data_IF_715725968476
#
_entry.id   IF_715725968476
#
_cell.length_a   1.000
_cell.length_b   1.000
_cell.length_c   1.000
_cell.angle_alpha   90.00
_cell.angle_beta   90.00
_cell.angle_gamma   90.00
#
_symmetry.space_group_name_H-M   'P 1'
#
loop_
_entity.id
_entity.type
_entity.pdbx_description
1 polymer ?
#
# COMPACT_ATOMS: atom_id res chain seq x y z
N UNK A 1 24.05 -75.50 36.57
CA UNK A 1 22.91 -74.21 36.28
C UNK A 1 23.27 -73.23 36.04
N UNK A 2 23.55 -72.21 35.45
CA UNK A 2 23.04 -70.93 35.53
C UNK A 2 22.80 -70.08 34.16
N UNK A 3 21.40 -69.44 34.28
CA UNK A 3 20.39 -68.98 33.49
C UNK A 3 21.50 -67.54 33.10
N UNK A 4 22.24 -67.32 32.05
CA UNK A 4 22.15 -65.91 31.64
C UNK A 4 20.42 -65.36 31.08
N UNK A 5 19.98 -64.44 31.36
CA UNK A 5 18.99 -63.69 30.36
C UNK A 5 19.68 -62.47 29.66
N UNK A 6 18.93 -62.76 28.67
CA UNK A 6 19.61 -61.53 27.17
C UNK A 6 18.68 -60.31 27.64
N UNK A 7 19.07 -59.42 28.33
CA UNK A 7 18.14 -57.73 28.21
C UNK A 7 18.53 -57.20 26.58
N UNK A 8 17.36 -57.54 25.59
CA UNK A 8 17.25 -56.67 24.48
C UNK A 8 16.68 -55.08 24.69
N UNK A 9 17.60 -54.01 24.40
CA UNK A 9 18.05 -52.83 24.75
C UNK A 9 17.53 -52.56 23.62
N UNK A 10 15.68 -52.33 23.20
CA UNK A 10 15.05 -51.36 22.15
C UNK A 10 15.66 -49.96 21.83
N UNK A 11 16.35 -49.78 21.32
CA UNK A 11 16.73 -47.87 20.78
C UNK A 11 15.98 -47.27 19.83
N UNK A 12 14.75 -47.36 20.55
CA UNK A 12 13.89 -45.96 20.01
C UNK A 12 14.21 -44.51 19.67
N UNK A 13 14.76 -44.47 17.99
CA UNK A 13 15.37 -43.21 17.66
C UNK A 13 14.45 -43.03 17.09
N UNK A 14 13.98 -41.37 18.24
CA UNK A 14 13.00 -40.66 17.67
C UNK A 14 13.69 -39.41 16.37
N UNK A 15 13.33 -39.79 15.45
CA UNK A 15 13.88 -38.40 14.42
C UNK A 15 12.63 -37.45 14.64
N UNK A 16 13.37 -36.49 15.19
CA UNK A 16 12.38 -35.43 14.98
C UNK A 16 12.57 -34.66 13.72
N UNK A 17 11.73 -34.79 12.70
CA UNK A 17 11.39 -34.03 11.86
C UNK A 17 10.74 -32.84 12.03
N UNK A 18 12.00 -31.96 12.03
CA UNK A 18 12.01 -30.30 11.90
C UNK A 18 11.08 -30.16 10.83
N UNK A 19 10.00 -29.96 10.74
CA UNK A 19 9.17 -29.23 9.87
C UNK A 19 9.61 -27.75 9.88
N UNK A 20 10.72 -27.32 8.88
CA UNK A 20 10.69 -26.26 8.36
C UNK A 20 9.23 -25.81 8.19
N UNK A 21 8.32 -25.18 8.58
CA UNK A 21 7.04 -24.00 8.02
C UNK A 21 7.79 -22.72 7.66
N UNK A 22 7.87 -22.79 6.39
CA UNK A 22 8.47 -21.64 5.80
C UNK A 22 7.12 -20.95 6.15
N UNK A 23 7.28 -19.58 6.92
CA UNK A 23 6.35 -18.48 7.39
C UNK A 23 5.89 -17.63 6.29
N UNK A 24 6.62 -17.87 5.14
CA UNK A 24 6.29 -16.84 3.80
C UNK A 24 5.12 -17.35 3.07
N UNK A 25 4.68 -18.85 3.03
CA UNK A 25 3.28 -19.17 2.58
C UNK A 25 2.35 -19.04 3.42
N UNK A 26 1.65 -17.99 4.31
CA UNK A 26 0.95 -17.91 5.04
C UNK A 26 -0.14 -16.77 4.42
N UNK A 27 0.77 -16.48 3.83
CA UNK A 27 -0.52 -15.28 3.19
C UNK A 27 -1.42 -15.86 1.94
N UNK A 28 -0.94 -16.82 1.10
CA UNK A 28 -2.35 -17.24 -0.29
C UNK A 28 -2.46 -18.49 0.40
N UNK A 29 -2.85 -18.34 1.98
CA UNK A 29 -3.53 -19.73 2.42
C UNK A 29 -5.24 -18.94 3.38
N UNK A 30 -5.02 -17.83 3.07
CA UNK A 30 -6.14 -16.52 4.13
C UNK A 30 -7.30 -17.45 3.62
N UNK A 31 -8.57 -17.51 4.12
CA UNK A 31 -9.90 -17.86 3.77
C UNK A 31 -10.30 -16.45 3.29
N UNK A 32 -10.25 -16.48 1.92
CA UNK A 32 -10.98 -15.41 1.05
C UNK A 32 -12.26 -15.27 1.41
N UNK A 33 -12.77 -15.55 2.53
CA UNK A 33 -14.32 -15.08 2.90
C UNK A 33 -14.25 -14.55 4.30
N UNK A 34 -12.88 -13.70 4.88
CA UNK A 34 -12.46 -12.97 5.82
C UNK A 34 -12.07 -11.80 5.50
N UNK A 35 -12.88 -10.46 5.65
CA UNK A 35 -12.66 -9.29 5.56
C UNK A 35 -11.57 -9.10 6.13
N UNK A 36 -10.15 -8.21 5.10
CA UNK A 36 -8.39 -8.09 5.93
C UNK A 36 -8.98 -6.20 6.01
N UNK A 37 -8.14 -6.18 6.93
CA UNK A 37 -8.51 -4.56 7.20
C UNK A 37 -6.88 -3.99 6.53
N UNK A 38 -6.59 -4.22 5.41
CA UNK A 38 -5.86 -3.75 4.58
C UNK A 38 -5.79 -3.90 3.10
N UNK A 39 -5.30 -2.81 2.38
CA UNK A 39 -5.71 -3.25 1.11
C UNK A 39 -5.54 -4.29 -0.16
N UNK A 40 -6.57 -4.90 -0.22
CA UNK A 40 -6.41 -6.08 -0.60
C UNK A 40 -7.69 -6.31 -2.05
N UNK A 41 -7.38 -7.37 -3.27
CA UNK A 41 -8.82 -7.55 -4.37
C UNK A 41 -8.55 -9.61 -4.02
N UNK A 42 -9.55 -9.27 -4.12
CA UNK A 42 -10.13 -11.11 -3.29
C UNK A 42 -10.33 -11.61 -4.74
N UNK A 43 -10.61 -11.13 -5.47
CA UNK A 43 -10.99 -11.44 -6.87
C UNK A 43 -9.96 -11.02 -7.82
N UNK A 44 -9.39 -13.06 -8.64
CA UNK A 44 -8.32 -12.32 -9.52
C UNK A 44 -8.68 -11.10 -10.95
N UNK A 45 -9.36 -11.10 -11.13
CA UNK A 45 -10.15 -10.46 -12.05
C UNK A 45 -10.32 -9.20 -12.09
N UNK A 46 -10.33 -8.50 -10.51
CA UNK A 46 -10.51 -7.14 -10.11
C UNK A 46 -9.08 -6.79 -9.88
N UNK A 47 -9.03 -5.90 -11.20
CA UNK A 47 -7.63 -4.90 -11.34
C UNK A 47 -7.72 -3.14 -11.00
N UNK A 48 -6.81 -2.80 -10.92
CA UNK A 48 -6.20 -1.08 -11.30
C UNK A 48 -7.36 -0.40 -10.27
N UNK A 49 -7.30 -0.85 -9.02
CA UNK A 49 -8.27 -0.79 -8.04
C UNK A 49 -7.23 0.56 -7.68
N UNK A 50 -8.47 1.70 -7.77
CA UNK A 50 -7.70 3.22 -7.53
C UNK A 50 -8.69 3.55 -5.78
N UNK A 51 -7.92 4.26 -5.16
CA UNK A 51 -8.66 4.69 -3.91
C UNK A 51 -8.04 6.37 -4.01
N UNK A 52 -8.36 7.86 -4.42
CA UNK A 52 -7.89 9.30 -3.79
C UNK A 52 -9.15 9.45 -3.69
N UNK A 53 -8.43 11.18 -3.43
CA UNK A 53 -9.55 12.24 -3.42
C UNK A 53 -9.81 12.61 -4.77
N UNK A 54 -11.24 13.06 -5.12
CA UNK A 54 -12.20 13.53 -6.60
C UNK A 54 -11.16 14.56 -7.26
N UNK A 55 -10.11 15.50 -6.30
CA UNK A 55 -9.94 16.35 -7.11
C UNK A 55 -8.36 16.28 -7.50
N UNK A 56 -7.65 15.22 -7.07
CA UNK A 56 -6.11 14.89 -7.38
C UNK A 56 -6.28 13.53 -6.84
N UNK A 57 -5.68 12.83 -7.87
CA UNK A 57 -5.45 11.43 -8.39
C UNK A 57 -4.44 10.84 -7.36
N UNK A 58 -3.66 11.49 -7.34
CA UNK A 58 -2.11 11.27 -6.12
C UNK A 58 -2.35 11.39 -4.85
N UNK A 59 -3.65 12.32 -4.27
CA UNK A 59 -3.36 12.51 -2.77
C UNK A 59 -3.73 11.18 -2.35
N UNK A 60 -2.92 11.39 -1.02
CA UNK A 60 -3.74 10.17 -0.22
C UNK A 60 -4.85 9.85 0.22
N UNK A 61 -5.91 8.92 0.72
CA UNK A 61 -7.06 8.41 0.72
C UNK A 61 -7.46 9.16 2.07
N UNK A 62 -7.47 10.57 2.37
CA UNK A 62 -7.56 11.16 3.87
C UNK A 62 -8.65 12.23 3.88
N UNK A 63 -9.75 12.19 4.77
CA UNK A 63 -10.75 13.32 4.17
C UNK A 63 -11.13 14.13 5.40
N UNK A 64 -11.17 15.57 5.42
CA UNK A 64 -11.18 16.36 6.39
C UNK A 64 -12.82 15.29 7.38
N UNK A 65 -13.13 15.62 8.07
CA UNK A 65 -14.49 15.63 8.86
C UNK A 65 -15.42 16.59 8.29
N UNK A 66 -15.12 17.81 7.78
CA UNK A 66 -15.80 19.02 8.20
C UNK A 66 -15.42 19.89 7.02
N UNK A 67 -14.45 19.70 5.74
CA UNK A 67 -14.16 20.57 4.90
C UNK A 67 -15.34 20.02 3.65
N UNK A 68 -16.06 18.61 3.60
CA UNK A 68 -16.98 18.20 2.63
C UNK A 68 -16.14 18.03 1.63
N UNK A 69 -14.73 17.10 1.53
CA UNK A 69 -14.03 16.42 0.59
C UNK A 69 -14.73 15.13 0.74
N UNK A 70 -14.47 14.67 -0.96
CA UNK A 70 -14.91 13.26 -0.87
C UNK A 70 -14.07 12.46 -1.94
N UNK A 71 -13.97 11.35 -1.62
CA UNK A 71 -12.89 10.18 -2.13
C UNK A 71 -13.45 9.52 -3.67
N UNK A 72 -12.76 9.38 -4.56
CA UNK A 72 -13.67 8.32 -5.65
C UNK A 72 -12.78 6.85 -5.66
N UNK A 73 -13.38 5.79 -5.20
CA UNK A 73 -13.08 4.72 -5.53
C UNK A 73 -13.46 4.05 -7.01
N UNK A 74 -12.60 3.52 -7.41
CA UNK A 74 -12.75 2.67 -9.06
C UNK A 74 -11.83 1.52 -9.36
N UNK A 75 -12.50 0.53 -10.45
CA UNK A 75 -11.58 -0.68 -10.32
C UNK A 75 -12.17 -0.69 -11.74
N UNK A 76 -11.91 -1.89 -12.18
CA UNK A 76 -11.79 -2.61 -13.54
C UNK A 76 -12.23 -4.45 -12.84
N UNK A 77 -13.01 -5.09 -13.54
CA UNK A 77 -13.90 -5.97 -13.71
C UNK A 77 -13.14 -6.89 -15.02
N UNK A 78 -12.26 -7.81 -15.00
CA UNK A 78 -11.85 -8.74 -16.11
C UNK A 78 -12.60 -9.48 -17.01
N UNK A 79 -13.78 -9.52 -16.03
CA UNK A 79 -14.89 -10.69 -16.78
C UNK A 79 -15.65 -10.19 -18.56
N UNK A 80 -15.91 -8.73 -17.92
CA UNK A 80 -16.74 -7.87 -18.78
C UNK A 80 -17.73 -7.65 -19.16
N UNK A 81 -18.63 -8.15 -17.98
CA UNK A 81 -19.96 -8.00 -17.85
C UNK A 81 -20.73 -7.11 -17.14
N UNK A 82 -21.67 -6.98 -16.54
CA UNK A 82 -21.86 -6.08 -15.57
C UNK A 82 -22.55 -7.39 -14.30
N UNK A 83 -21.93 -6.20 -13.32
CA UNK A 83 -22.20 -7.48 -11.84
C UNK A 83 -22.73 -6.25 -11.08
N UNK A 84 -23.82 -6.75 -9.45
CA UNK A 84 -23.83 -5.51 -9.16
C UNK A 84 -23.17 -5.76 -7.72
N UNK A 85 -22.39 -4.72 -7.99
CA UNK A 85 -20.86 -4.37 -6.60
C UNK A 85 -21.99 -3.57 -5.59
N UNK A 86 -21.62 -3.58 -4.57
CA UNK A 86 -21.80 -2.83 -2.94
C UNK A 86 -20.52 -2.36 -2.55
N UNK A 87 -20.60 -1.64 -1.51
CA UNK A 87 -19.53 -0.79 -0.60
C UNK A 87 -20.20 -0.79 0.64
N UNK A 88 -19.32 -0.77 1.43
CA UNK A 88 -19.66 -0.20 2.95
C UNK A 88 -18.49 -0.16 3.51
N UNK A 89 -19.12 0.13 5.10
CA UNK A 89 -17.30 0.98 5.76
C UNK A 89 -17.42 0.25 7.50
N UNK A 90 -16.20 0.52 7.67
CA UNK A 90 -16.26 -0.66 8.77
C UNK A 90 -14.68 0.75 9.63
N UNK A 91 -15.15 1.18 10.79
CA UNK A 91 -14.26 1.92 11.65
C UNK A 91 -13.23 1.33 12.08
N UNK A 92 -12.33 1.89 12.29
CA UNK A 92 -10.92 1.05 12.94
C UNK A 92 -10.15 2.02 13.54
N UNK A 93 -9.35 1.41 14.72
CA UNK A 93 -8.73 1.47 15.38
C UNK A 93 -7.22 2.24 14.95
N UNK A 94 -6.15 3.01 15.29
CA UNK A 94 -5.13 3.65 15.00
C UNK A 94 -4.08 2.47 14.44
N UNK A 95 -4.31 0.90 14.80
CA UNK A 95 -3.83 0.10 14.23
C UNK A 95 -4.44 -0.89 13.35
N UNK A 96 -5.39 -0.60 12.76
CA UNK A 96 -6.20 -1.20 12.08
C UNK A 96 -7.22 -2.15 12.58
N UNK A 97 -7.42 -2.34 13.60
CA UNK A 97 -8.31 -3.24 14.51
C UNK A 97 -9.53 -2.62 14.64
N UNK A 98 -10.91 -3.30 14.26
CA UNK A 98 -12.11 -2.61 13.88
C UNK A 98 -12.18 -2.40 15.45
N UNK A 99 -13.12 -0.91 15.47
CA UNK A 99 -13.44 -0.50 16.69
C UNK A 99 -14.96 -0.93 17.09
N UNK A 100 -15.01 -0.98 18.57
CA UNK A 100 -16.49 -1.14 18.82
C UNK A 100 -18.06 -0.37 18.44
N UNK A 101 -17.33 0.40 17.88
CA UNK A 101 -18.55 1.45 17.21
C UNK A 101 -20.06 0.74 16.18
N UNK A 102 -20.83 1.09 16.75
CA UNK A 102 -22.27 0.19 16.06
C UNK A 102 -22.13 1.43 14.60
N UNK A 103 -22.48 0.76 13.29
CA UNK A 103 -22.66 1.50 12.11
C UNK A 103 -23.11 2.82 12.30
N UNK A 104 -24.46 3.13 12.64
CA UNK A 104 -25.27 4.27 13.02
C UNK A 104 -24.41 5.30 13.99
N UNK A 105 -22.75 4.67 14.96
CA UNK A 105 -22.67 6.13 15.75
C UNK A 105 -21.40 6.89 14.74
N UNK A 106 -20.88 5.85 13.96
CA UNK A 106 -19.76 6.88 12.93
C UNK A 106 -20.15 6.77 11.05
N UNK A 107 -21.08 6.69 11.19
CA UNK A 107 -21.93 7.11 9.35
C UNK A 107 -23.34 7.54 10.02
N UNK A 108 -23.88 8.03 9.06
CA UNK A 108 -25.21 8.87 8.73
C UNK A 108 -25.60 8.97 7.64
N UNK A 109 -26.74 8.41 7.63
CA UNK A 109 -27.76 8.39 6.12
C UNK A 109 -27.62 6.76 5.55
N UNK A 110 -27.22 6.26 4.54
CA UNK A 110 -27.39 4.64 4.10
C UNK A 110 -25.83 4.31 4.43
N UNK A 111 -26.03 3.19 4.72
CA UNK A 111 -24.60 2.19 5.29
C UNK A 111 -23.74 1.22 3.75
N UNK A 112 -24.74 1.33 2.96
CA UNK A 112 -24.33 0.68 1.46
C UNK A 112 -24.56 1.06 0.62
N UNK A 113 -23.80 1.25 -0.03
CA UNK A 113 -23.89 1.74 -1.14
C UNK A 113 -23.50 1.33 -2.28
N UNK A 114 -24.65 1.45 -3.59
CA UNK A 114 -24.54 0.68 -4.60
C UNK A 114 -23.10 1.34 -5.94
N UNK A 115 -22.86 0.53 -6.75
CA UNK A 115 -21.98 1.09 -8.15
C UNK A 115 -23.02 1.14 -8.55
N UNK A 116 -23.44 2.36 -9.02
CA UNK A 116 -24.60 3.05 -10.45
C UNK A 116 -23.91 3.31 -11.25
N UNK A 117 -22.48 3.81 -11.72
CA UNK A 117 -21.70 4.17 -12.50
C UNK A 117 -20.88 2.98 -12.91
N UNK A 118 -20.75 2.53 -14.53
CA UNK A 118 -20.11 1.53 -14.79
C UNK A 118 -20.03 1.47 -16.45
N UNK A 119 -19.10 1.72 -16.58
CA UNK A 119 -19.07 2.14 -18.24
C UNK A 119 -17.68 0.14 -18.91
N UNK A 120 -17.83 -0.38 -19.76
CA UNK A 120 -17.67 -1.20 -20.60
C UNK A 120 -16.24 -0.77 -21.75
N UNK A 121 -15.33 -1.25 -20.89
CA UNK A 121 -14.30 -1.10 -21.91
C UNK A 121 -14.44 -1.19 -23.69
N UNK A 122 -14.22 -0.08 -24.10
CA UNK A 122 -13.82 0.35 -26.01
C UNK A 122 -12.36 0.22 -26.47
N UNK A 123 -12.22 -0.14 -28.15
CA UNK A 123 -11.14 -0.31 -28.53
C UNK A 123 -9.97 -1.49 -27.72
N UNK A 124 -10.43 -2.27 -27.10
CA UNK A 124 -9.32 -2.89 -26.07
C UNK A 124 -9.37 -4.45 -26.19
N UNK A 125 -8.56 -4.90 -26.39
CA UNK A 125 -8.27 -6.17 -26.47
C UNK A 125 -8.95 -7.00 -25.58
N UNK A 126 -8.54 -6.82 -24.17
CA UNK A 126 -8.94 -7.12 -23.09
C UNK A 126 -10.27 -6.34 -22.90
N UNK A 127 -11.38 -7.20 -22.68
CA UNK A 127 -13.20 -6.73 -22.09
C UNK A 127 -12.53 -6.46 -20.53
N UNK A 128 -13.12 -5.38 -20.50
CA UNK A 128 -13.52 -5.21 -19.10
C UNK A 128 -14.69 -4.03 -18.64
N UNK A 129 -14.86 -4.10 -17.68
CA UNK A 129 -16.12 -3.71 -17.06
C UNK A 129 -15.68 -2.97 -15.84
N UNK A 130 -15.69 -1.40 -15.82
CA UNK A 130 -14.90 -0.36 -15.45
C UNK A 130 -16.28 0.49 -14.16
N UNK A 131 -16.07 0.24 -13.04
CA UNK A 131 -16.91 0.80 -11.69
C UNK A 131 -16.00 1.59 -11.29
N UNK A 132 -17.18 2.48 -10.85
CA UNK A 132 -16.88 4.04 -9.92
C UNK A 132 -17.61 4.72 -9.17
N UNK A 133 -17.23 4.92 -7.74
CA UNK A 133 -18.01 5.63 -7.00
C UNK A 133 -17.72 6.44 -6.24
N UNK A 134 -18.39 7.76 -5.67
CA UNK A 134 -17.82 9.12 -4.97
C UNK A 134 -18.86 8.92 -3.68
N UNK A 135 -17.66 9.06 -2.85
CA UNK A 135 -18.49 9.24 -1.18
C UNK A 135 -17.46 10.00 -0.49
N UNK A 136 -17.97 10.28 0.78
CA UNK A 136 -19.40 10.93 1.15
C UNK A 136 -20.48 11.20 0.35
N UNK A 137 -20.88 10.71 -0.16
CA UNK A 137 -22.52 11.56 -1.35
C UNK A 137 -23.17 12.00 -0.36
N UNK A 138 -22.86 13.99 -1.06
CA UNK A 138 -23.19 15.11 -0.27
C UNK A 138 -24.33 15.76 -0.62
N UNK A 139 -24.90 15.29 -1.70
CA UNK A 139 -26.28 15.82 -2.69
C UNK A 139 -27.16 14.94 -3.31
N UNK A 140 -26.96 13.49 -3.02
CA UNK A 140 -28.16 12.88 -3.47
C UNK A 140 -28.89 12.34 -2.16
N UNK A 141 -30.36 11.93 -2.74
CA UNK A 141 -31.30 11.01 -1.50
C UNK A 141 -30.55 10.17 -0.70
N UNK A 142 -29.37 9.84 -1.28
CA UNK A 142 -28.57 8.77 -0.09
C UNK A 142 -27.19 9.37 0.22
N UNK A 143 -27.58 10.48 0.63
CA UNK A 143 -27.01 11.32 1.78
C UNK A 143 -25.69 10.46 2.76
N UNK A 144 -24.66 10.41 2.37
CA UNK A 144 -23.57 9.28 3.43
C UNK A 144 -22.79 10.32 4.31
N UNK A 145 -22.74 10.66 5.31
CA UNK A 145 -21.46 11.05 6.08
C UNK A 145 -20.94 10.51 7.18
N UNK A 146 -19.51 10.78 7.29
CA UNK A 146 -18.60 10.22 8.27
C UNK A 146 -19.00 11.37 9.28
N UNK A 147 -19.41 10.78 10.74
CA UNK A 147 -19.50 11.06 11.97
C UNK A 147 -18.47 11.28 12.97
N UNK A 148 -17.47 10.30 12.80
CA UNK A 148 -16.40 10.21 13.72
C UNK A 148 -15.41 10.10 12.54
N UNK A 149 -14.33 10.91 13.57
CA UNK A 149 -12.75 10.51 13.02
C UNK A 149 -11.92 9.20 13.49
N UNK A 150 -11.00 8.95 12.51
CA UNK A 150 -10.27 7.46 12.34
C UNK A 150 -9.84 7.37 11.25
N UNK A 151 -9.50 6.10 11.37
CA UNK A 151 -8.83 4.37 10.15
C UNK A 151 -10.31 4.24 10.09
N UNK A 152 -10.73 3.56 8.32
CA UNK A 152 -11.79 3.37 8.00
C UNK A 152 -11.34 2.36 6.64
N UNK A 153 -12.29 0.93 6.63
CA UNK A 153 -12.14 0.01 5.51
C UNK A 153 -13.14 0.21 5.17
N UNK A 154 -13.02 0.27 3.80
CA UNK A 154 -14.43 0.02 3.08
C UNK A 154 -13.71 -1.34 2.19
N UNK A 155 -15.20 -1.51 2.01
CA UNK A 155 -15.18 -3.55 1.41
C UNK A 155 -16.29 -3.24 0.50
N UNK A 156 -15.86 -4.45 -0.87
CA UNK A 156 -16.92 -4.33 -2.01
C UNK A 156 -17.09 -5.77 -1.55
N UNK A 157 -18.53 -5.60 -1.85
CA UNK A 157 -18.98 -7.19 -1.98
C UNK A 157 -20.18 -7.64 -3.41
N UNK A 158 -20.25 -8.34 -3.60
CA UNK A 158 -21.04 -8.68 -5.21
C UNK A 158 -22.35 -9.49 -4.46
N UNK A 159 -23.49 -9.04 -5.48
CA UNK A 159 -24.84 -9.63 -5.40
C UNK A 159 -25.54 -9.65 -4.05
N UNK A 160 -25.07 -8.45 -3.31
CA UNK A 160 -25.78 -8.59 -1.92
C UNK A 160 -25.64 -9.53 -0.92
N UNK A 161 -24.44 -10.14 -1.05
CA UNK A 161 -23.73 -10.82 -0.45
C UNK A 161 -22.46 -10.43 0.55
N UNK A 162 -22.53 -9.67 1.62
CA UNK A 162 -21.08 -9.49 2.23
C UNK A 162 -20.11 -10.42 2.92
N UNK A 163 -20.76 -11.55 2.51
CA UNK A 163 -19.59 -12.25 2.33
C UNK A 163 -18.62 -12.98 1.10
N UNK A 164 -19.48 -11.95 0.44
CA UNK A 164 -18.80 -12.58 -1.23
C UNK A 164 -17.84 -11.17 -1.94
N UNK A 165 -16.59 -11.12 -0.80
CA UNK A 165 -15.71 -10.41 -0.79
C UNK A 165 -14.89 -9.77 -2.01
N UNK A 166 -14.93 -8.86 -2.74
CA UNK A 166 -14.39 -8.68 -3.54
C UNK A 166 -13.31 -7.58 -3.83
N UNK A 167 -13.11 -6.81 -2.71
CA UNK A 167 -11.98 -5.78 -2.14
C UNK A 167 -12.32 -5.21 -1.38
N UNK A 168 -11.12 -4.88 -0.55
CA UNK A 168 -11.04 -3.89 0.94
C UNK A 168 -9.72 -2.82 0.43
N UNK A 169 -9.88 -1.43 1.01
CA UNK A 169 -9.12 -0.63 0.72
C UNK A 169 -9.16 0.49 2.36
N UNK A 170 -8.38 1.09 2.36
CA UNK A 170 -7.79 1.78 3.77
C UNK A 170 -7.91 3.15 3.37
N UNK A 171 -8.59 4.17 4.17
CA UNK A 171 -8.93 5.41 4.67
C UNK A 171 -9.15 6.50 5.04
N UNK A 172 -8.90 7.40 5.79
CA UNK A 172 -8.99 8.13 6.98
C UNK A 172 -10.05 9.17 7.05
N UNK A 173 -9.93 9.74 8.00
CA UNK A 173 -11.16 10.97 8.29
C UNK A 173 -10.28 11.28 9.52
N UNK A 174 -9.81 12.52 9.49
CA UNK A 174 -9.48 13.48 10.45
C UNK A 174 -10.02 14.92 10.84
N UNK A 175 -9.99 14.78 11.94
CA UNK A 175 -10.96 15.84 12.81
C UNK A 175 -9.85 16.91 13.27
N UNK A 176 -10.04 17.99 12.59
CA UNK A 176 -8.37 19.01 12.74
C UNK A 176 -8.16 19.59 13.79
N UNK A 177 -7.95 19.31 15.28
CA UNK A 177 -7.69 19.76 16.41
C UNK A 177 -6.70 19.71 16.75
N UNK A 178 -5.56 19.29 16.20
CA UNK A 178 -4.35 19.20 16.59
C UNK A 178 -3.40 19.98 15.27
N UNK A 179 -2.41 21.12 15.75
CA UNK A 179 -1.64 21.75 15.39
C UNK A 179 -0.39 20.85 14.89
N UNK A 180 0.02 20.65 14.46
CA UNK A 180 1.40 20.16 13.54
C UNK A 180 2.41 20.89 12.84
N UNK A 181 3.86 21.55 13.61
CA UNK A 181 4.66 21.59 12.98
C UNK A 181 5.78 21.11 12.81
N UNK A 182 5.93 20.50 11.54
CA UNK A 182 6.81 19.51 11.70
C UNK A 182 8.08 19.62 10.14
N UNK A 183 9.50 19.17 10.32
CA UNK A 183 10.55 19.78 9.54
C UNK A 183 11.54 18.71 9.79
N UNK A 184 12.15 18.43 8.27
CA UNK A 184 13.62 17.77 7.91
C UNK A 184 14.75 17.59 8.44
N UNK A 185 15.28 16.91 9.23
CA UNK A 185 16.62 16.83 9.71
C UNK A 185 17.76 15.80 9.29
N UNK A 186 19.01 16.26 9.31
CA UNK A 186 19.61 15.03 9.09
C UNK A 186 20.02 13.75 10.46
N UNK A 187 19.76 12.84 10.13
CA UNK A 187 19.88 10.92 10.72
C UNK A 187 21.08 11.49 12.03
N UNK A 188 21.15 11.50 13.39
CA UNK A 188 22.71 11.46 13.99
C UNK A 188 23.14 10.16 13.94
N UNK A 189 24.30 10.07 13.59
CA UNK A 189 25.25 8.88 13.98
C UNK A 189 25.81 8.44 12.66
N UNK A 190 27.26 7.84 12.65
CA UNK A 190 27.92 7.08 12.03
C UNK A 190 27.64 6.64 10.41
N UNK A 191 27.61 7.97 9.37
CA UNK A 191 27.60 7.94 7.98
C UNK A 191 26.13 7.78 8.00
N UNK A 192 25.15 7.60 9.05
CA UNK A 192 23.34 8.01 8.51
C UNK A 192 22.83 8.95 8.28
N UNK A 193 23.62 10.06 8.19
CA UNK A 193 23.24 11.46 7.58
C UNK A 193 23.11 11.36 6.32
N UNK A 194 23.99 10.37 5.67
CA UNK A 194 24.25 10.49 3.64
C UNK A 194 23.01 9.10 3.17
N UNK A 195 22.12 8.38 4.54
CA UNK A 195 21.57 7.51 4.10
C UNK A 195 19.97 7.55 4.68
N UNK A 196 20.01 8.19 5.64
CA UNK A 196 18.07 7.76 6.50
C UNK A 196 17.71 9.85 6.49
N UNK A 197 17.01 9.86 6.63
CA UNK A 197 15.57 10.91 6.57
C UNK A 197 15.33 10.77 8.19
N UNK A 198 15.55 12.06 8.43
CA UNK A 198 14.86 12.40 10.37
C UNK A 198 14.19 13.45 10.57
N UNK A 199 12.74 13.07 11.08
CA UNK A 199 11.51 13.73 11.25
C UNK A 199 11.05 14.62 12.40
N UNK A 200 11.60 15.40 12.45
CA UNK A 200 11.29 16.45 13.88
C UNK A 200 10.36 17.24 14.01
N UNK A 201 9.44 17.17 15.13
CA UNK A 201 7.84 17.58 14.67
C UNK A 201 7.61 18.21 16.26
N UNK A 202 6.26 19.03 15.95
CA UNK A 202 5.79 19.28 17.39
C UNK A 202 4.48 19.54 17.33
N UNK A 203 3.65 18.66 18.29
CA UNK A 203 2.52 18.29 17.80
C UNK A 203 2.04 19.66 19.29
N UNK A 204 1.01 20.59 19.09
CA UNK A 204 -0.10 21.54 19.71
C UNK A 204 -1.10 21.15 19.98
N UNK A 205 -1.70 20.95 21.48
CA UNK A 205 -3.42 20.58 21.72
C UNK A 205 -4.32 21.77 21.44
N UNK A 206 -3.46 23.60 21.36
CA UNK A 206 -4.31 24.30 21.48
C UNK A 206 -5.24 24.43 22.77
N UNK A 207 -6.54 24.09 22.25
CA UNK A 207 -7.48 24.24 23.37
C UNK A 207 -8.27 22.81 23.24
N UNK A 208 -7.83 22.22 22.69
CA UNK A 208 -7.81 20.19 22.91
C UNK A 208 -7.43 20.35 24.53
N UNK A 209 -8.47 19.26 25.39
CA UNK A 209 -7.75 18.77 26.16
C UNK A 209 -7.43 17.23 26.33
N UNK A 210 -5.91 17.00 25.95
CA UNK A 210 -5.21 15.52 26.08
C UNK A 210 -4.78 15.33 27.43
N UNK A 211 -5.87 14.15 27.52
CA UNK A 211 -5.83 13.24 28.87
C UNK A 211 -4.72 12.25 29.04
N UNK A 212 -3.65 11.93 29.84
CA UNK A 212 -2.80 11.20 29.94
C UNK A 212 -1.94 11.15 28.51
N UNK A 213 -1.03 12.11 27.69
CA UNK A 213 -0.82 12.16 26.56
C UNK A 213 0.20 11.10 25.93
N UNK A 214 1.00 11.08 27.11
CA UNK A 214 2.09 9.60 26.68
C UNK A 214 1.52 8.52 26.50
N UNK A 215 0.35 8.12 27.21
CA UNK A 215 -0.64 6.81 27.07
C UNK A 215 -1.94 6.76 25.89
N UNK A 216 -2.16 7.52 26.03
CA UNK A 216 -3.47 8.13 25.14
C UNK A 216 -3.51 8.44 23.86
N UNK A 217 -2.38 9.08 23.61
CA UNK A 217 -2.31 9.39 22.10
C UNK A 217 -0.78 8.56 21.45
N UNK A 218 -1.43 8.50 19.98
CA UNK A 218 -0.45 7.50 19.19
C UNK A 218 -0.26 8.48 18.00
N UNK A 219 0.94 8.23 17.59
CA UNK A 219 1.48 8.84 16.50
C UNK A 219 2.12 8.01 15.11
N UNK A 220 1.86 7.98 14.10
CA UNK A 220 2.01 6.73 13.18
C UNK A 220 2.98 8.30 11.85
N UNK A 221 3.45 7.44 11.40
CA UNK A 221 4.39 8.17 10.24
C UNK A 221 4.69 7.35 9.37
N UNK A 222 3.80 7.55 7.90
CA UNK A 222 4.22 6.84 6.88
C UNK A 222 5.15 7.48 5.47
N UNK A 223 6.06 6.87 4.89
CA UNK A 223 6.41 7.35 4.01
C UNK A 223 5.99 6.76 2.92
N UNK A 224 5.22 7.64 1.38
CA UNK A 224 5.24 7.73 0.65
C UNK A 224 3.56 6.90 0.59
N UNK A 225 2.95 7.17 1.63
CA UNK A 225 1.78 6.87 2.11
C UNK A 225 1.71 4.88 2.19
N UNK A 226 2.88 4.51 2.68
CA UNK A 226 2.91 3.27 2.94
C UNK A 226 2.48 2.55 4.47
N UNK A 227 2.02 1.75 4.34
CA UNK A 227 1.84 1.33 5.50
C UNK A 227 2.85 0.07 6.45
N UNK A 228 3.68 -0.53 5.09
CA UNK A 228 4.55 -1.80 4.95
C UNK A 228 5.30 -1.36 5.67
N UNK A 229 5.89 -0.22 6.05
CA UNK A 229 7.05 0.63 6.39
C UNK A 229 6.60 1.54 7.30
N UNK A 230 5.00 1.86 7.65
CA UNK A 230 4.80 2.25 8.98
C UNK A 230 5.77 2.42 9.96
N UNK A 231 6.21 3.68 10.66
CA UNK A 231 6.41 4.08 11.74
C UNK A 231 5.30 4.37 12.86
N UNK A 232 5.35 3.37 14.00
CA UNK A 232 3.79 3.55 14.95
C UNK A 232 4.65 3.95 16.71
N UNK A 233 3.93 3.91 17.33
CA UNK A 233 4.12 4.07 19.01
C UNK A 233 5.13 5.17 19.25
N UNK A 234 5.35 6.15 18.48
CA UNK A 234 6.54 7.29 18.76
C UNK A 234 6.21 7.94 20.23
N UNK A 235 6.59 8.24 20.89
CA UNK A 235 6.58 8.94 21.98
C UNK A 235 7.49 10.57 22.07
N UNK A 236 6.59 11.26 22.75
CA UNK A 236 7.45 12.62 22.41
C UNK A 236 8.65 12.39 23.46
N UNK A 237 9.86 13.02 23.39
CA UNK A 237 10.96 13.53 23.66
C UNK A 237 10.95 14.62 25.19
N UNK A 238 9.81 15.39 25.23
CA UNK A 238 9.78 16.24 25.92
C UNK A 238 8.11 16.91 25.84
N UNK A 239 7.31 17.26 27.09
CA UNK A 239 6.47 17.96 27.13
C UNK A 239 6.28 19.98 27.13
N UNK A 240 6.16 21.13 26.35
CA UNK A 240 6.41 22.20 27.08
C UNK A 240 4.99 22.30 26.96
N UNK A 241 4.03 23.04 27.97
CA UNK A 241 2.97 23.60 28.33
C UNK A 241 2.27 22.65 27.56
N UNK A 242 1.25 23.03 26.27
CA UNK A 242 0.76 22.31 25.41
C UNK A 242 1.05 21.53 24.14
N UNK A 243 2.54 21.57 24.48
CA UNK A 243 3.36 20.97 23.11
C UNK A 243 3.82 19.56 23.30
N UNK A 244 3.64 19.09 22.58
CA UNK A 244 4.35 17.63 22.66
C UNK A 244 5.76 17.77 21.32
N UNK A 245 7.20 17.85 21.79
CA UNK A 245 8.14 17.47 21.01
C UNK A 245 9.20 16.36 21.08
N UNK A 246 8.75 15.89 19.63
CA UNK A 246 9.43 14.89 18.67
C UNK A 246 10.85 15.24 17.76
N UNK A 247 11.75 14.85 18.69
CA UNK A 247 13.29 15.19 18.16
C UNK A 247 13.98 14.36 18.82
N UNK A 248 14.81 14.86 17.99
CA UNK A 248 15.89 13.55 18.25
C UNK A 248 15.80 11.89 18.59
N UNK A 249 14.68 11.64 18.13
CA UNK A 249 13.80 10.02 18.25
C UNK A 249 14.44 8.81 16.76
N UNK A 250 14.72 8.23 17.31
CA UNK A 250 15.55 7.28 16.08
C UNK A 250 14.50 6.59 15.56
N UNK A 251 13.43 6.55 16.31
CA UNK A 251 11.82 6.29 15.98
C UNK A 251 11.53 6.74 14.76
N UNK A 252 11.84 8.36 14.65
CA UNK A 252 11.26 9.03 13.54
C UNK A 252 12.43 9.10 11.88
N UNK A 253 12.85 7.98 12.64
CA UNK A 253 13.58 7.97 11.17
C UNK A 253 13.85 6.71 9.85
N UNK A 254 13.76 7.13 8.98
CA UNK A 254 13.34 6.47 8.49
C UNK A 254 14.52 6.09 6.81
N UNK A 255 14.69 5.26 6.04
CA UNK A 255 16.16 4.85 4.76
C UNK A 255 15.26 6.42 4.04
N UNK A 256 16.25 6.83 2.97
CA UNK A 256 15.92 7.31 2.31
C UNK A 256 15.11 6.69 0.44
N UNK A 257 15.68 5.49 1.01
CA UNK A 257 15.86 5.13 -0.17
C UNK A 257 16.50 5.47 -2.14
N UNK A 258 15.51 5.50 -2.15
CA UNK A 258 16.28 6.11 -3.84
C UNK A 258 14.60 6.64 -4.50
N UNK A 259 14.95 7.32 -6.10
CA UNK A 259 14.11 7.49 -6.68
C UNK A 259 13.00 6.58 -7.43
N UNK A 260 11.99 6.50 -7.37
CA UNK A 260 11.19 5.14 -8.12
C UNK A 260 12.01 4.49 -9.67
N UNK A 261 11.94 3.44 -9.74
CA UNK A 261 12.12 2.94 -10.69
C UNK A 261 10.74 3.20 -11.95
N UNK A 262 10.42 3.53 -13.36
CA UNK A 262 9.37 3.72 -13.94
C UNK A 262 9.49 3.22 -15.19
N UNK A 263 8.46 3.06 -15.59
CA UNK A 263 8.65 2.34 -17.02
C UNK A 263 7.55 3.12 -17.87
N UNK A 264 7.17 3.45 -18.97
CA UNK A 264 5.64 4.44 -19.93
C UNK A 264 5.16 3.11 -20.51
N UNK A 265 3.72 2.71 -20.60
CA UNK A 265 3.35 2.32 -21.16
C UNK A 265 1.74 2.83 -21.77
N UNK A 266 1.98 4.19 -21.92
CA UNK A 266 0.86 4.87 -22.19
C UNK A 266 0.25 4.72 -23.74
N UNK A 267 1.59 3.61 -24.62
CA UNK A 267 1.57 3.89 -26.04
C UNK A 267 2.10 2.31 -25.97
N UNK A 268 1.33 1.07 -26.65
CA UNK A 268 1.48 -0.26 -27.08
C UNK A 268 1.71 -0.40 -28.67
N UNK A 269 1.70 0.56 -29.50
CA UNK A 269 1.76 0.77 -30.97
C UNK A 269 3.70 1.38 -31.05
N UNK A 270 3.80 2.39 -29.89
CA UNK A 270 5.49 2.86 -30.61
C UNK A 270 6.18 2.06 -28.75
N UNK A 271 7.29 1.94 -28.62
CA UNK A 271 8.08 1.67 -28.06
C UNK A 271 8.32 3.50 -26.72
N UNK A 272 8.22 3.34 -25.89
CA UNK A 272 8.25 4.13 -24.58
C UNK A 272 9.10 4.09 -24.00
N UNK A 273 9.82 5.22 -22.75
CA UNK A 273 10.97 4.99 -22.36
C UNK A 273 10.84 3.79 -21.33
N UNK A 274 11.63 3.06 -21.38
CA UNK A 274 12.48 1.83 -20.61
C UNK A 274 11.19 0.45 -20.83
N UNK A 275 10.86 0.35 -22.32
CA UNK A 275 10.16 -0.51 -22.55
C UNK A 275 10.94 -0.86 -23.83
N UNK A 276 11.61 -2.02 -23.68
CA UNK A 276 12.27 -2.50 -24.81
C UNK A 276 11.73 -3.29 -26.14
N UNK A 277 10.89 -3.86 -25.52
CA UNK A 277 9.76 -4.63 -27.15
C UNK A 277 8.39 -4.66 -26.38
N UNK A 278 7.63 -4.68 -27.24
CA UNK A 278 5.80 -4.96 -27.60
C UNK A 278 5.88 -5.92 -28.69
N UNK A 279 5.44 -7.09 -28.19
CA UNK A 279 4.37 -7.99 -29.05
C UNK A 279 3.05 -8.88 -28.68
N UNK A 280 2.54 -9.27 -29.48
CA UNK A 280 1.22 -9.94 -29.01
C UNK A 280 1.58 -11.06 -29.66
N UNK A 281 0.68 -12.49 -28.83
CA UNK A 281 0.95 -13.49 -29.00
C UNK A 281 0.03 -14.37 -29.78
N UNK A 282 -0.49 -15.73 -29.63
CA UNK A 282 -1.22 -16.41 -30.48
C UNK A 282 -2.93 -16.27 -30.33
N UNK A 283 -2.71 -15.54 -28.69
CA UNK A 283 -4.11 -14.87 -28.84
C UNK A 283 -4.27 -13.54 -28.79
N UNK A 284 -3.58 -13.17 -29.41
CA UNK A 284 -3.73 -11.11 -29.14
C UNK A 284 -3.17 -10.72 -28.45
N UNK A 285 -2.99 -11.42 -27.46
CA UNK A 285 -2.65 -9.99 -26.04
C UNK A 285 -1.66 -9.62 -26.06
N UNK A 286 -1.50 -8.56 -25.54
CA UNK A 286 -0.36 -7.55 -25.56
C UNK A 286 1.03 -7.90 -24.92
N UNK A 287 1.91 -8.07 -25.10
CA UNK A 287 2.79 -7.88 -24.10
C UNK A 287 4.18 -6.83 -24.40
N UNK A 288 4.62 -6.51 -23.47
CA UNK A 288 6.04 -5.71 -22.97
C UNK A 288 6.77 -5.93 -21.88
N UNK A 289 7.74 -5.49 -22.70
CA UNK A 289 8.79 -6.43 -22.36
C UNK A 289 9.79 -5.14 -21.87
N UNK A 290 9.99 -5.05 -20.53
CA UNK A 290 10.64 -3.49 -20.01
C UNK A 290 12.12 -3.86 -19.81
N UNK A 291 12.96 -2.62 -20.19
CA UNK A 291 14.13 -2.66 -20.17
C UNK A 291 14.89 -3.69 -18.78
N UNK A 292 16.16 -4.48 -19.18
CA UNK A 292 16.38 -4.71 -17.89
C UNK A 292 16.81 -4.01 -16.47
N UNK A 293 16.77 -4.79 -15.89
CA UNK A 293 16.74 -3.74 -14.63
C UNK A 293 18.10 -4.00 -14.09
N UNK A 294 18.83 -2.93 -13.21
CA UNK A 294 20.35 -3.01 -13.15
C UNK A 294 19.99 -3.20 -11.44
N UNK A 295 21.19 -3.35 -10.30
CA UNK A 295 21.53 -3.07 -9.16
C UNK A 295 21.91 -1.63 -8.81
N UNK A 296 20.93 -1.15 -8.24
CA UNK A 296 21.43 0.50 -8.46
C UNK A 296 21.82 1.11 -7.08
N UNK A 297 22.11 -0.26 -5.86
CA UNK A 297 22.88 0.12 -4.74
C UNK A 297 23.93 0.53 -4.31
N UNK A 298 24.87 0.44 -5.12
CA UNK A 298 26.23 1.21 -5.41
C UNK A 298 26.68 2.29 -6.14
N UNK A 299 25.48 2.52 -6.96
CA UNK A 299 25.44 4.10 -7.61
C UNK A 299 25.39 5.40 -6.91
N UNK A 300 25.91 6.47 -7.53
CA UNK A 300 25.61 7.68 -7.73
C UNK A 300 24.21 7.70 -7.27
N UNK A 301 23.54 8.59 -6.50
CA UNK A 301 21.92 9.24 -6.37
C UNK A 301 22.12 10.02 -7.50
N UNK A 302 21.19 9.93 -8.37
CA UNK A 302 20.16 10.69 -9.30
C UNK A 302 18.99 10.96 -9.50
N UNK A 303 18.73 12.44 -8.76
CA UNK A 303 17.36 12.98 -8.62
C UNK A 303 16.68 12.59 -10.26
N UNK A 304 15.56 12.61 -9.88
CA UNK A 304 14.35 11.69 -10.91
C UNK A 304 12.79 12.34 -10.20
N UNK A 305 12.08 13.39 -10.91
CA UNK A 305 11.00 13.58 -10.93
C UNK A 305 10.27 12.32 -10.68
N UNK A 306 9.41 11.49 -9.91
CA UNK A 306 8.67 10.50 -9.64
C UNK A 306 7.21 10.65 -9.31
N UNK A 307 6.53 9.67 -9.38
CA UNK A 307 4.92 9.53 -8.37
C UNK A 307 5.03 9.02 -7.04
N UNK A 308 6.23 8.87 -6.59
CA UNK A 308 6.56 8.13 -5.06
C UNK A 308 5.50 6.47 -5.04
N UNK A 309 6.17 5.59 -6.35
CA UNK A 309 5.31 4.94 -6.15
C UNK A 309 4.23 4.74 -6.57
N UNK A 310 3.34 5.78 -7.47
CA UNK A 310 2.01 5.53 -7.45
C UNK A 310 2.09 5.11 -9.08
N UNK A 311 1.22 4.92 -9.86
CA UNK A 311 0.52 4.67 -11.23
C UNK A 311 -0.28 5.98 -12.19
N UNK A 312 0.13 6.31 -13.21
CA UNK A 312 -1.22 6.97 -13.91
C UNK A 312 -1.75 5.75 -15.50
N UNK A 313 -2.91 6.18 -15.11
CA UNK A 313 -4.05 4.79 -16.33
C UNK A 313 -3.84 6.17 -17.08
N UNK A 314 -3.51 6.02 -18.69
CA UNK A 314 -3.16 6.59 -19.61
C UNK A 314 -2.75 5.83 -20.92
N UNK A 315 -4.04 6.35 -22.02
CA UNK A 315 -3.51 5.70 -23.12
C UNK A 315 -3.33 7.01 -24.33
N UNK A 316 -2.14 7.09 -24.57
CA UNK A 316 -1.73 8.40 -25.76
C UNK A 316 -2.56 8.40 -27.26
N UNK A 317 -2.67 7.17 -27.51
CA UNK A 317 -3.41 6.79 -28.42
C UNK A 317 -4.50 6.90 -29.50
N UNK A 318 -5.69 7.14 -28.44
CA UNK A 318 -6.75 7.36 -27.84
C UNK A 318 -7.03 8.35 -27.34
N UNK A 319 -8.38 9.54 -27.49
CA UNK A 319 -9.08 10.59 -26.92
C UNK A 319 -10.05 10.23 -26.29
N UNK A 320 -10.63 10.46 -25.31
CA UNK A 320 -11.89 9.95 -24.78
C UNK A 320 -11.43 10.01 -22.96
N UNK A 321 -12.00 8.93 -22.87
CA UNK A 321 -11.89 8.47 -21.38
C UNK A 321 -11.47 7.44 -21.29
N UNK A 322 -9.87 7.29 -20.34
CA UNK A 322 -8.82 6.46 -20.47
C UNK A 322 -9.15 5.41 -19.76
N UNK A 323 -10.33 5.48 -18.42
CA UNK A 323 -10.96 4.02 -18.08
C UNK A 323 -11.78 3.59 -18.60
N UNK A 324 -11.91 3.39 -19.68
CA UNK A 324 -12.76 2.58 -20.91
C UNK A 324 -11.72 2.44 -22.13
N UNK A 325 -10.57 3.44 -22.57
CA UNK A 325 -10.02 2.80 -23.52
C UNK A 325 -8.65 2.48 -23.48
N UNK A 326 -8.17 2.58 -22.24
CA UNK A 326 -6.91 2.05 -21.96
C UNK A 326 -6.93 0.55 -21.46
N UNK A 327 -5.69 -0.36 -22.60
CA UNK A 327 -6.02 -1.48 -22.46
C UNK A 327 -5.00 -2.49 -21.77
N UNK A 328 -5.05 -3.80 -21.42
CA UNK A 328 -4.23 -4.72 -20.30
C UNK A 328 -3.36 -5.31 -20.95
N UNK A 329 -1.93 -4.90 -20.62
CA UNK A 329 -0.96 -5.75 -20.87
C UNK A 329 -0.33 -6.79 -20.07
N UNK A 330 0.33 -7.61 -20.48
CA UNK A 330 1.35 -8.60 -19.82
C UNK A 330 2.53 -8.02 -19.58
N UNK A 331 3.08 -7.27 -18.72
CA UNK A 331 4.37 -6.54 -18.67
C UNK A 331 5.49 -7.48 -18.24
N UNK A 332 6.62 -7.61 -18.52
CA UNK A 332 7.54 -8.84 -18.08
C UNK A 332 8.85 -7.91 -17.68
N UNK A 333 8.70 -8.25 -16.39
CA UNK A 333 10.55 -7.60 -15.88
C UNK A 333 11.28 -8.39 -15.75
N UNK A 334 12.73 -8.38 -15.78
CA UNK A 334 13.88 -8.58 -15.57
C UNK A 334 15.31 -8.54 -15.02
N UNK A 335 15.21 -8.98 -14.26
CA UNK A 335 16.64 -8.31 -12.96
C UNK A 335 17.42 -9.06 -12.94
N UNK A 336 19.13 -8.65 -13.67
CA UNK A 336 19.95 -9.95 -14.18
C UNK A 336 20.45 -10.25 -12.07
N UNK A 337 20.86 -11.44 -12.30
CA UNK A 337 21.16 -12.00 -10.28
C UNK A 337 22.19 -12.89 -10.74
N UNK A 338 23.12 -13.24 -10.37
CA UNK A 338 24.26 -14.27 -11.20
C UNK A 338 23.96 -15.11 -10.48
N UNK A 339 23.46 -15.47 -9.43
CA UNK A 339 23.22 -16.43 -8.49
C UNK A 339 21.52 -16.22 -7.66
N UNK A 340 21.34 -17.29 -6.88
CA UNK A 340 19.92 -17.32 -6.58
C UNK A 340 20.18 -16.07 -5.25
N UNK A 341 19.28 -15.69 -4.71
CA UNK A 341 19.76 -15.47 -3.31
C UNK A 341 19.18 -16.36 -2.54
N UNK A 342 19.53 -16.50 -1.74
CA UNK A 342 19.80 -17.36 -0.30
C UNK A 342 18.62 -16.93 0.50
N UNK A 343 18.80 -15.53 0.94
CA UNK A 343 17.74 -14.75 2.25
C UNK A 343 16.65 -14.82 2.54
N UNK A 344 16.30 -14.76 1.02
CA UNK A 344 14.68 -14.34 0.45
C UNK A 344 14.62 -14.25 -1.22
N UNK A 345 13.41 -13.92 -1.23
CA UNK A 345 12.65 -13.62 -2.52
C UNK A 345 12.59 -12.21 -3.04
N UNK A 346 12.79 -11.61 -4.00
CA UNK A 346 12.85 -10.14 -4.53
C UNK A 346 11.24 -10.19 -5.16
N UNK A 347 11.00 -8.76 -5.33
CA UNK A 347 9.22 -8.92 -5.31
C UNK A 347 9.37 -7.60 -5.95
N UNK A 348 8.32 -6.83 -6.83
CA UNK A 348 8.08 -6.26 -7.79
C UNK A 348 7.00 -4.98 -6.68
N UNK A 349 7.54 -4.01 -5.89
CA UNK A 349 6.62 -3.02 -5.17
C UNK A 349 6.41 -1.76 -5.39
N UNK A 350 5.20 -1.23 -5.33
CA UNK A 350 4.73 0.18 -5.56
C UNK A 350 2.98 -0.28 -5.32
N UNK A 351 2.46 0.84 -5.88
CA UNK A 351 0.82 0.81 -6.37
C UNK A 351 0.44 0.16 -6.73
N UNK A 352 0.98 -0.38 -8.06
CA UNK A 352 1.10 -1.35 -9.32
C UNK A 352 0.32 -3.00 -8.82
N UNK A 353 1.19 -3.19 -6.95
CA UNK A 353 1.01 -4.52 -6.63
C UNK A 353 0.24 -3.96 -5.10
N UNK A 354 -0.47 -2.90 -4.60
CA UNK A 354 -1.15 -2.47 -3.37
C UNK A 354 0.33 -2.60 -2.20
N UNK A 355 1.68 -2.31 -2.74
CA UNK A 355 2.45 -2.71 -1.72
C UNK A 355 2.68 -3.97 -1.32
N UNK A 356 2.11 -5.03 -1.93
CA UNK A 356 2.22 -6.63 -1.26
C UNK A 356 3.29 -7.43 -1.66
N UNK A 357 3.94 -7.74 -1.11
CA UNK A 357 4.97 -8.97 -1.51
C UNK A 357 3.69 -10.33 -1.42
N UNK A 358 3.37 -10.80 -2.56
CA UNK A 358 2.79 -12.09 -2.87
C UNK A 358 3.19 -12.78 -3.94
N UNK A 359 2.34 -13.85 -4.34
CA UNK A 359 2.49 -14.53 -5.14
C UNK A 359 2.72 -13.88 -6.85
N UNK A 360 1.68 -12.83 -6.92
CA UNK A 360 1.95 -12.33 -8.37
C UNK A 360 2.98 -11.31 -8.73
N UNK A 361 3.40 -10.15 -7.61
CA UNK A 361 4.71 -9.48 -7.24
C UNK A 361 5.70 -10.59 -7.02
N UNK A 362 6.12 -11.39 -6.85
CA UNK A 362 7.34 -12.21 -6.39
C UNK A 362 7.58 -12.89 -7.69
N UNK A 363 9.40 -12.37 -7.84
CA UNK A 363 9.97 -12.87 -8.89
C UNK A 363 10.60 -14.19 -8.54
N UNK A 364 11.09 -14.95 -10.31
CA UNK A 364 11.20 -15.72 -9.87
C UNK A 364 12.55 -16.25 -10.57
N UNK A 365 13.59 -16.91 -10.21
CA UNK A 365 14.72 -17.12 -10.42
C UNK A 365 14.81 -18.16 -12.05
N UNK A 366 15.29 -17.47 -13.35
CA UNK A 366 15.46 -18.08 -14.06
C UNK A 366 17.11 -18.49 -14.45
N UNK A 367 16.98 -19.67 -14.68
CA UNK A 367 18.35 -20.06 -14.42
C UNK A 367 19.24 -20.53 -15.78
N UNK A 368 18.23 -20.40 -16.82
CA UNK A 368 18.75 -20.02 -17.72
C UNK A 368 19.47 -18.58 -18.44
N UNK A 369 18.44 -17.55 -17.68
CA UNK A 369 19.25 -16.26 -18.30
C UNK A 369 19.68 -15.61 -16.99
N UNK A 370 19.71 -16.64 -15.82
CA UNK A 370 20.80 -15.75 -14.79
C UNK A 370 20.19 -14.61 -14.42
N UNK A 371 18.84 -14.44 -13.82
CA UNK A 371 18.56 -13.69 -13.48
C UNK A 371 16.88 -14.13 -12.72
N UNK A 372 16.45 -12.81 -12.28
CA UNK A 372 14.85 -12.67 -11.56
C UNK A 372 14.21 -12.53 -13.03
N UNK A 373 12.90 -12.77 -12.98
CA UNK A 373 11.87 -12.86 -13.15
C UNK A 373 9.98 -12.51 -13.04
N UNK A 374 9.46 -11.64 -13.34
CA UNK A 374 7.93 -11.58 -12.92
C UNK A 374 7.33 -11.46 -14.05
N UNK A 375 5.84 -11.13 -13.91
CA UNK A 375 5.21 -10.87 -15.27
C UNK A 375 3.66 -10.88 -14.54
N UNK A 376 3.12 -9.05 -14.55
CA UNK A 376 2.51 -8.55 -14.33
C UNK A 376 1.54 -7.89 -15.26
N UNK A 377 0.10 -8.14 -14.91
CA UNK A 377 -0.86 -7.63 -15.85
C UNK A 377 -1.07 -6.49 -15.33
N UNK A 378 -1.18 -5.11 -16.27
CA UNK A 378 -1.04 -4.01 -15.88
C UNK A 378 -2.46 -3.20 -17.13
N UNK A 379 -2.62 -2.23 -16.81
CA UNK A 379 -3.41 -1.43 -18.03
C UNK A 379 -2.27 -0.26 -18.23
N UNK A 380 -3.01 -0.22 -19.76
CA UNK A 380 -2.11 1.21 -19.97
C UNK A 380 -1.51 2.11 -19.25
N UNK A 381 -0.76 2.91 -19.04
CA UNK A 381 -0.21 3.56 -18.01
C UNK A 381 1.08 3.91 -17.77
N UNK A 382 1.17 4.78 -16.91
CA UNK A 382 2.87 5.27 -16.63
C UNK A 382 3.09 4.84 -15.07
N UNK A 383 3.82 4.00 -14.79
CA UNK A 383 3.77 2.85 -13.62
C UNK A 383 5.21 3.48 -13.21
N UNK A 384 5.34 3.66 -11.53
CA UNK A 384 6.51 3.81 -10.67
C UNK A 384 6.40 2.37 -9.41
N UNK A 385 7.82 1.88 -9.25
CA UNK A 385 7.59 0.82 -8.98
C UNK A 385 9.39 0.63 -7.97
N UNK A 386 9.58 -0.33 -7.33
CA UNK A 386 10.60 -0.70 -6.18
C UNK A 386 10.99 -2.46 -6.58
N UNK A 387 11.90 -2.59 -6.23
CA UNK A 387 12.82 -4.05 -5.87
C UNK A 387 12.70 -4.42 -4.91
N UNK A 388 12.54 -4.93 -3.88
CA UNK A 388 12.56 -5.74 -2.66
C UNK A 388 12.64 -7.02 -1.94
N UNK A 389 13.75 -7.44 -1.38
CA UNK A 389 14.45 -8.51 -0.98
C UNK A 389 13.21 -9.04 0.15
N UNK A 390 12.15 -9.49 0.31
CA UNK A 390 11.58 -10.43 1.53
C UNK A 390 12.57 -10.23 2.24
N UNK A 391 12.24 -10.11 3.70
CA UNK A 391 13.12 -10.00 5.13
C UNK A 391 12.21 -10.28 6.62
N UNK A 392 12.68 -11.45 6.97
CA UNK A 392 11.16 -11.60 7.67
C UNK A 392 11.52 -10.69 9.45
N UNK A 393 11.89 -9.75 8.83
CA UNK A 393 11.76 -8.71 10.47
C UNK A 393 11.47 -7.34 9.74
N UNK A 394 10.64 -7.41 8.42
CA UNK A 394 10.19 -6.17 8.09
C UNK A 394 9.01 -6.69 6.84
N UNK A 395 8.16 -6.08 7.36
CA UNK A 395 6.74 -6.46 6.69
C UNK A 395 6.96 -5.64 4.83
N UNK A 396 7.54 -4.57 4.67
CA UNK A 396 7.90 -3.93 3.14
C UNK A 396 8.96 -4.82 3.02
N UNK A 397 9.76 -5.71 3.36
CA UNK A 397 11.38 -6.26 2.81
C UNK A 397 12.07 -5.39 2.89
N UNK A 398 13.39 -5.22 2.26
CA UNK A 398 14.64 -4.87 2.12
C UNK A 398 14.56 -3.64 0.67
N UNK A 399 14.73 -2.43 0.70
CA UNK A 399 14.53 -2.26 -0.78
C UNK A 399 16.29 -2.39 -0.95
N UNK A 400 17.13 -2.05 0.06
CA UNK A 400 18.21 -1.24 -0.15
C UNK A 400 19.42 -2.14 -0.93
N UNK A 401 18.93 -3.35 -1.15
CA UNK A 401 19.55 -4.28 -1.61
C UNK A 401 19.79 -3.80 -3.22
N UNK A 402 19.24 -3.55 -3.77
CA UNK A 402 18.71 -3.72 -4.96
C UNK A 402 18.56 -1.86 -5.60
N UNK A 403 17.83 -0.98 -4.66
CA UNK A 403 17.39 0.04 -4.99
C UNK A 403 19.10 0.95 -4.12
N UNK A 404 19.48 0.73 -3.24
CA UNK A 404 20.21 1.64 -2.18
C UNK A 404 19.65 2.67 -1.39
N UNK A 405 20.52 3.51 -0.97
CA UNK A 405 19.71 4.28 0.09
C UNK A 405 20.00 5.98 0.24
N UNK A 406 19.94 6.71 0.14
CA UNK A 406 20.18 8.29 0.01
C UNK A 406 19.52 9.28 0.56
N UNK A 407 19.72 9.74 1.20
CA UNK A 407 19.43 11.05 2.23
C UNK A 407 18.29 12.23 0.87
N UNK A 408 19.40 12.22 0.07
CA UNK A 408 18.82 12.83 -1.03
C UNK A 408 17.68 12.69 -1.50
N UNK A 409 16.73 11.42 -1.75
CA UNK A 409 15.83 11.15 -2.16
C UNK A 409 14.48 11.73 -1.96
N UNK A 410 13.74 12.12 -2.98
CA UNK A 410 12.30 12.87 -2.80
C UNK A 410 11.42 11.99 -2.43
N UNK A 411 10.78 12.04 -0.96
CA UNK A 411 9.87 11.28 -0.34
C UNK A 411 8.96 12.35 0.61
N UNK A 412 7.44 12.10 0.18
CA UNK A 412 5.99 12.42 0.64
C UNK A 412 6.38 11.70 2.50
N UNK A 413 5.72 12.42 3.18
CA UNK A 413 5.76 12.00 4.77
C UNK A 413 4.25 12.39 5.06
N UNK A 414 3.70 11.56 5.99
CA UNK A 414 2.56 11.24 6.37
C UNK A 414 2.86 11.18 8.22
N UNK A 415 2.16 12.57 8.96
CA UNK A 415 2.31 12.62 10.10
C UNK A 415 0.50 12.41 10.50
N UNK A 416 0.03 11.02 11.27
CA UNK A 416 -1.04 11.11 11.95
C UNK A 416 -0.86 11.04 13.06
N UNK A 417 -1.65 11.60 14.14
CA UNK A 417 -2.22 12.04 15.64
C UNK A 417 -3.28 11.48 15.94
N UNK A 418 -3.71 10.66 16.63
CA UNK A 418 -4.56 9.66 17.10
C UNK A 418 -4.87 10.08 18.81
N UNK A 419 -5.98 9.94 19.32
CA UNK A 419 -6.43 10.32 20.60
C UNK A 419 -7.37 9.33 21.36
N UNK A 420 -7.04 8.48 21.80
CA UNK A 420 -8.36 7.63 22.68
C UNK A 420 -8.86 8.70 23.98
N UNK A 421 -9.68 9.31 23.55
CA UNK A 421 -10.62 10.08 24.55
C UNK A 421 -11.10 9.31 25.63
N UNK A 422 -10.79 9.43 27.27
CA UNK A 422 -11.23 8.85 28.56
C UNK A 422 -12.45 8.57 28.38
N UNK A 423 -13.15 7.38 28.45
CA UNK A 423 -15.03 6.95 28.31
C UNK A 423 -15.16 6.92 26.94
N UNK A 424 -14.24 6.84 25.55
CA UNK A 424 -14.59 6.14 24.65
C UNK A 424 -13.69 4.92 24.15
N UNK A 425 -14.30 4.42 23.29
CA UNK A 425 -13.88 2.72 22.71
C UNK A 425 -13.10 2.98 21.26
N UNK A 426 -13.04 3.84 20.78
CA UNK A 426 -12.12 4.25 19.20
C UNK A 426 -10.90 5.01 20.02
N UNK A 427 -10.12 5.05 18.36
CA UNK A 427 -8.97 5.81 18.43
C UNK A 427 -9.74 7.02 17.49
N UNK A 428 -9.65 8.53 17.72
CA UNK A 428 -9.86 9.49 17.19
C UNK A 428 -8.32 10.06 16.42
N UNK A 429 -8.99 10.33 15.11
CA UNK A 429 -7.57 11.29 13.93
C UNK A 429 -7.84 12.47 14.53
N UNK A 430 -7.07 13.07 15.37
CA UNK A 430 -7.62 14.70 15.44
C UNK A 430 -6.07 15.49 14.63
N UNK A 431 -5.56 15.09 13.91
CA UNK A 431 -4.49 15.78 13.57
C UNK A 431 -3.47 14.99 12.28
N UNK A 432 -3.51 15.60 11.07
CA UNK A 432 -2.74 15.24 9.92
C UNK A 432 -1.81 16.43 9.67
N UNK A 433 -0.52 16.25 9.00
CA UNK A 433 0.17 16.77 8.18
C UNK A 433 0.72 15.95 7.03
N UNK A 434 0.70 16.63 6.21
CA UNK A 434 1.94 15.89 4.78
C UNK A 434 2.96 17.00 4.91
N UNK A 435 4.33 16.05 4.46
CA UNK A 435 5.47 16.51 4.10
C UNK A 435 6.39 16.59 3.14
N UNK A 436 7.44 17.39 2.12
CA UNK A 436 7.64 16.59 1.38
C UNK A 436 8.89 16.99 1.35
N UNK A 437 9.99 16.26 0.99
CA UNK A 437 11.39 16.31 1.00
C UNK A 437 11.84 17.68 0.55
N UNK A 438 11.27 17.87 -0.80
CA UNK A 438 11.99 19.21 -1.91
C UNK A 438 10.95 20.33 -0.77
N UNK A 439 10.60 20.43 -0.10
CA UNK A 439 10.21 21.58 0.85
C UNK A 439 11.11 22.07 1.89
N UNK A 440 12.25 21.72 2.16
CA UNK A 440 13.06 21.72 3.08
C UNK A 440 13.47 22.79 3.33
#
# INVERSE_FOLDING_TARGET
MHKYRLLLSLIVSTAYFFAQTNKNETEDYVNDNVLRYDDYAYKPNIKTVKLHEVTWEYAAPILSLHKGEQLELSFDDLDGDKKEYTVTFVHCNSDWTPSDLMVSEFLSGFYDLNFLNFAYSQSTTQKYTHYSIVFPELHTQQNTRFTKSGNYILYVYENGDSKNLVLSRRFMVYDDKLAIAAQFSQAIGNGQQFLKQHIDFTIASGAYELTNPFKDMKVVILQNNRWDNAVTDIKPSFMQGNQFVYSLNDASTFNGGNEFRYFDLRSVRFLTERVANIYRDENYKVHAVIQQEDIRANKPYLFRNDFNGNFLIRNTELSGNMDELADYVDVEFFLPYATPEAKGDFYIMGKLTDWRMNKTSRMTYNYTRMGYEANLRLKQGYYNYIIVLSDDTKKGGDETIIEGNHWDTENDYYILVYHRKFGTYYDQLLGYKKLNTLQR
#
